data_IF_230587899868
#
_entry.id   IF_230587899868
#
_cell.length_a   1.000
_cell.length_b   1.000
_cell.length_c   1.000
_cell.angle_alpha   90.00
_cell.angle_beta   90.00
_cell.angle_gamma   90.00
#
_symmetry.space_group_name_H-M   'P 1'
#
loop_
_entity.id
_entity.type
_entity.pdbx_description
1 polymer ?
#
# COMPACT_ATOMS: atom_id res chain seq x y z
N UNK A 1 -1.65 -4.24 -10.65
CA UNK A 1 -0.49 -5.06 -10.64
C UNK A 1 -0.25 -5.87 -12.16
N UNK A 2 0.68 -6.15 -12.84
CA UNK A 2 0.61 -6.72 -14.29
C UNK A 2 0.51 -8.43 -13.38
N UNK A 3 -0.27 -8.97 -13.76
CA UNK A 3 0.14 -10.90 -13.70
C UNK A 3 1.19 -11.37 -13.54
N UNK A 4 2.03 -11.49 -14.57
CA UNK A 4 3.38 -11.77 -13.86
C UNK A 4 4.25 -11.15 -13.24
N UNK A 5 3.55 -10.03 -12.26
CA UNK A 5 4.11 -9.71 -11.14
C UNK A 5 3.74 -10.11 -9.94
N UNK A 6 2.42 -10.15 -9.88
CA UNK A 6 1.58 -10.74 -8.49
C UNK A 6 2.13 -12.33 -8.63
N UNK A 7 1.88 -12.98 -9.82
CA UNK A 7 2.55 -14.53 -9.74
C UNK A 7 3.92 -14.90 -9.40
N UNK A 8 4.79 -13.73 -9.53
CA UNK A 8 6.48 -13.90 -9.35
C UNK A 8 6.37 -13.70 -7.61
N UNK A 9 5.54 -12.62 -6.68
CA UNK A 9 5.32 -12.44 -5.60
C UNK A 9 4.89 -14.01 -4.52
N UNK A 10 3.71 -14.41 -5.42
CA UNK A 10 3.21 -15.76 -4.80
C UNK A 10 4.06 -16.88 -4.77
N UNK A 11 5.20 -16.84 -6.41
CA UNK A 11 6.16 -18.40 -6.52
C UNK A 11 7.11 -18.16 -5.31
N UNK A 12 7.56 -16.95 -5.18
CA UNK A 12 8.71 -16.59 -4.11
C UNK A 12 7.69 -16.60 -2.57
N UNK A 13 6.87 -16.63 -1.69
CA UNK A 13 6.16 -17.13 -1.31
C UNK A 13 6.42 -18.79 -1.06
N UNK A 14 5.74 -19.04 -2.11
CA UNK A 14 5.83 -20.52 -1.69
C UNK A 14 7.08 -21.06 -1.81
N UNK A 15 7.99 -20.85 -2.86
CA UNK A 15 9.22 -21.43 -2.86
C UNK A 15 10.07 -21.79 -1.66
N UNK A 16 9.31 -20.69 -0.57
CA UNK A 16 10.03 -20.86 0.54
C UNK A 16 8.92 -21.16 1.56
N UNK A 17 8.24 -21.54 1.70
CA UNK A 17 7.05 -21.97 2.40
C UNK A 17 6.73 -21.45 3.35
N UNK A 18 6.94 -19.65 2.66
CA UNK A 18 6.43 -18.72 3.85
C UNK A 18 4.96 -18.31 4.07
N UNK A 19 3.96 -19.14 3.16
CA UNK A 19 2.65 -18.85 3.60
C UNK A 19 1.99 -19.01 4.94
N UNK A 20 2.87 -19.81 5.83
CA UNK A 20 2.65 -20.35 6.66
C UNK A 20 2.64 -18.97 7.91
N UNK A 21 3.55 -17.99 7.38
CA UNK A 21 3.71 -17.10 8.94
C UNK A 21 3.18 -15.89 7.99
N UNK A 22 2.51 -15.77 7.03
CA UNK A 22 1.40 -15.00 5.79
C UNK A 22 0.31 -14.92 6.76
N UNK A 23 -0.21 -15.45 8.44
CA UNK A 23 -1.18 -14.51 8.90
C UNK A 23 -2.04 -13.09 8.69
N UNK A 24 -3.25 -12.98 8.57
CA UNK A 24 -3.67 -11.05 8.46
C UNK A 24 -3.30 -10.15 9.28
N UNK A 25 -2.73 -10.71 10.67
CA UNK A 25 -2.19 -9.96 11.60
C UNK A 25 -0.96 -10.13 11.22
N UNK A 26 0.34 -10.79 10.81
CA UNK A 26 1.28 -10.47 10.72
C UNK A 26 1.45 -9.71 9.40
N UNK A 27 0.82 -10.13 8.11
CA UNK A 27 0.99 -8.99 7.51
C UNK A 27 0.74 -7.42 7.58
N UNK A 28 -0.64 -7.33 8.28
CA UNK A 28 -0.90 -6.12 8.68
C UNK A 28 0.17 -5.21 9.49
N UNK A 29 1.04 -5.97 10.43
CA UNK A 29 2.44 -5.73 11.02
C UNK A 29 3.08 -5.42 9.83
N UNK A 30 3.57 -6.17 8.86
CA UNK A 30 4.74 -6.17 8.05
C UNK A 30 4.43 -4.69 7.21
N UNK A 31 3.04 -4.50 6.42
CA UNK A 31 3.13 -3.18 5.83
C UNK A 31 2.83 -2.29 6.34
N UNK A 32 2.61 -2.32 8.12
CA UNK A 32 3.31 -1.36 8.93
C UNK A 32 4.40 -0.58 9.41
N UNK A 33 5.53 -2.19 9.12
CA UNK A 33 6.76 -1.44 9.45
C UNK A 33 7.41 -0.97 8.18
N UNK A 34 6.89 -1.36 6.79
CA UNK A 34 7.33 -0.89 5.31
C UNK A 34 6.86 0.59 5.48
N UNK A 35 5.68 0.49 5.51
CA UNK A 35 5.35 2.18 5.95
C UNK A 35 6.28 2.84 6.70
N UNK A 36 7.04 2.50 7.73
CA UNK A 36 7.68 3.13 8.16
C UNK A 36 9.17 3.23 8.02
N UNK A 37 9.50 2.40 7.38
CA UNK A 37 10.80 1.98 6.56
C UNK A 37 10.67 3.35 5.24
N UNK A 38 9.48 3.81 4.64
CA UNK A 38 9.12 4.12 3.90
C UNK A 38 9.15 5.78 4.29
N UNK A 39 8.65 5.98 5.65
CA UNK A 39 8.30 7.21 6.13
C UNK A 39 10.32 7.78 6.77
N UNK A 40 11.16 6.57 7.30
CA UNK A 40 12.19 7.04 7.53
C UNK A 40 12.92 7.37 6.28
N UNK A 41 13.21 7.12 4.89
CA UNK A 41 13.28 7.77 4.52
C UNK A 41 13.42 9.33 3.93
N UNK A 42 12.40 10.04 4.47
CA UNK A 42 11.89 11.62 4.03
C UNK A 42 12.53 12.05 5.78
N UNK A 43 13.04 11.10 6.50
CA UNK A 43 13.06 11.68 8.28
C UNK A 43 13.89 12.86 8.40
N UNK A 44 15.04 13.69 6.99
CA UNK A 44 15.82 14.60 7.64
C UNK A 44 15.54 15.60 6.17
N UNK A 45 15.11 15.13 5.71
CA UNK A 45 14.77 16.22 4.28
C UNK A 45 13.64 15.57 3.16
N UNK A 46 12.70 16.24 2.70
CA UNK A 46 11.82 16.53 1.69
C UNK A 46 12.38 16.50 0.22
N UNK A 47 13.30 17.01 -0.34
CA UNK A 47 14.17 17.37 -1.12
C UNK A 47 15.31 16.41 -1.65
N UNK A 48 16.20 16.37 -0.31
CA UNK A 48 17.14 15.49 -0.41
C UNK A 48 17.20 13.86 0.28
N UNK A 49 16.56 13.25 -0.57
CA UNK A 49 16.53 11.60 -0.59
C UNK A 49 16.99 11.05 -1.21
N UNK A 50 17.46 9.58 -1.14
CA UNK A 50 17.86 8.62 -1.64
C UNK A 50 16.42 8.25 -2.36
N UNK A 51 16.21 7.97 -3.51
CA UNK A 51 15.31 7.69 -4.16
C UNK A 51 15.07 6.47 -4.68
N UNK A 52 16.19 5.86 -4.67
CA UNK A 52 16.71 4.46 -4.63
C UNK A 52 16.21 3.46 -3.79
N UNK A 53 16.37 3.79 -2.39
CA UNK A 53 15.43 3.46 -1.19
C UNK A 53 14.37 3.58 -0.63
N UNK A 54 13.91 4.64 -1.68
CA UNK A 54 11.94 5.02 -1.65
C UNK A 54 11.50 4.06 -2.31
N UNK A 55 12.32 3.57 -3.60
CA UNK A 55 11.58 2.59 -4.36
C UNK A 55 11.60 1.43 -3.36
N UNK A 56 12.22 1.06 -2.98
CA UNK A 56 12.59 -0.16 -2.62
C UNK A 56 11.71 -0.82 -1.04
N UNK A 57 11.31 0.51 -0.58
CA UNK A 57 10.49 0.22 0.92
C UNK A 57 8.77 0.55 0.25
N UNK A 58 8.66 1.48 -0.82
CA UNK A 58 7.65 1.49 -1.65
C UNK A 58 6.99 0.34 -2.29
N UNK A 59 7.94 -0.58 -2.92
CA UNK A 59 7.72 -1.70 -3.26
C UNK A 59 7.62 -3.11 -1.82
N UNK A 60 8.00 -2.75 -1.18
CA UNK A 60 7.88 -3.69 0.08
C UNK A 60 6.39 -3.80 0.21
N UNK A 61 5.93 -2.51 0.93
CA UNK A 61 4.76 -1.86 1.27
C UNK A 61 3.85 -2.72 0.20
N UNK A 62 3.73 -2.31 -1.33
CA UNK A 62 3.23 -2.90 -2.52
C UNK A 62 3.20 -4.46 -1.91
N UNK A 63 4.00 -5.22 -2.10
CA UNK A 63 4.30 -6.51 -2.11
C UNK A 63 3.34 -6.85 -0.76
N UNK A 64 3.76 -6.82 0.12
CA UNK A 64 2.74 -6.86 1.55
C UNK A 64 1.22 -6.53 1.45
N UNK A 65 0.97 -5.32 0.74
CA UNK A 65 -0.15 -5.24 0.39
C UNK A 65 -0.88 -6.32 -0.42
N UNK A 66 -0.09 -6.79 -1.67
CA UNK A 66 -0.79 -8.03 -2.20
C UNK A 66 -0.66 -9.26 -1.58
N UNK A 67 -0.25 -9.72 -0.77
CA UNK A 67 0.41 -10.86 -0.10
C UNK A 67 -1.07 -10.36 1.25
N UNK A 68 -1.54 -9.74 1.43
CA UNK A 68 -2.35 -9.16 1.88
C UNK A 68 -3.93 -9.74 1.29
N UNK A 69 -3.96 -9.11 -0.13
CA UNK A 69 -5.10 -9.63 -0.86
C UNK A 69 -5.37 -11.06 -1.08
N UNK A 70 -4.10 -11.80 -1.63
CA UNK A 70 -4.57 -13.11 -1.55
C UNK A 70 -4.81 -13.52 -0.56
N UNK A 71 -3.55 -12.70 1.12
CA UNK A 71 -4.62 -14.46 1.93
C UNK A 71 -5.80 -14.04 2.28
N UNK A 72 -6.05 -12.60 2.11
CA UNK A 72 -7.76 -12.47 2.19
C UNK A 72 -9.18 -12.69 1.19
N UNK A 73 -8.27 -13.11 0.16
CA UNK A 73 -8.88 -13.86 -1.10
C UNK A 73 -9.66 -12.05 -1.72
N UNK A 74 -8.82 -11.09 -1.72
CA UNK A 74 -9.60 -9.79 -2.18
C UNK A 74 -8.82 -9.57 -3.94
N UNK A 75 -10.01 -8.99 -4.82
CA UNK A 75 -9.96 -8.00 -5.81
C UNK A 75 -9.45 -6.76 -5.27
N UNK A 76 -7.95 -6.39 -6.04
CA UNK A 76 -7.64 -5.08 -5.49
C UNK A 76 -8.58 -4.12 -6.56
N UNK A 77 -9.08 -4.03 -7.54
CA UNK A 77 -10.09 -3.47 -8.28
C UNK A 77 -11.29 -3.04 -7.51
N UNK A 78 -11.55 -3.73 -7.27
CA UNK A 78 -12.97 -3.77 -6.59
C UNK A 78 -12.87 -3.09 -5.27
N UNK A 79 -11.93 -3.45 -4.20
CA UNK A 79 -11.30 -2.51 -3.10
C UNK A 79 -10.93 -1.09 -3.00
N UNK A 80 -10.58 -0.95 -4.00
CA UNK A 80 -9.80 0.53 -4.51
C UNK A 80 -10.90 1.41 -5.25
N UNK A 81 -11.83 0.67 -6.25
CA UNK A 81 -13.12 1.23 -6.69
C UNK A 81 -13.93 1.72 -5.84
N UNK A 82 -14.13 0.56 -4.76
CA UNK A 82 -15.17 0.86 -3.04
C UNK A 82 -14.60 2.28 -2.88
N UNK A 83 -13.82 2.00 -2.19
CA UNK A 83 -13.13 3.17 -1.44
C UNK A 83 -12.83 4.61 -2.21
N UNK A 84 -12.86 4.94 -3.50
CA UNK A 84 -12.08 5.65 -4.39
C UNK A 84 -13.80 6.09 -4.40
N UNK A 85 -15.02 6.01 -4.41
CA UNK A 85 -16.53 6.24 -4.52
C UNK A 85 -16.45 7.08 -3.05
N UNK A 86 -16.15 6.64 -2.03
CA UNK A 86 -16.51 7.07 -0.93
C UNK A 86 -15.40 8.32 -0.54
N UNK A 87 -14.55 8.38 -1.37
CA UNK A 87 -13.59 9.43 -1.38
C UNK A 87 -13.80 10.57 -1.79
N UNK A 88 -14.44 10.66 -3.12
CA UNK A 88 -15.13 11.41 -4.03
C UNK A 88 -16.64 11.76 -3.71
N UNK A 89 -17.31 11.05 -2.95
CA UNK A 89 -18.19 11.50 -2.28
C UNK A 89 -17.87 12.43 -0.88
N UNK A 90 -16.98 12.14 -0.26
CA UNK A 90 -16.26 12.87 0.69
C UNK A 90 -15.71 14.24 0.34
N UNK A 91 -15.13 14.34 -1.12
CA UNK A 91 -14.19 15.04 -1.37
C UNK A 91 -15.21 15.77 -2.87
N UNK A 92 -15.80 16.33 -2.80
CA UNK A 92 -16.49 17.28 -4.15
C UNK A 92 -15.82 18.11 -4.42
N UNK A 93 -15.25 17.79 -6.01
CA UNK A 93 -14.74 18.71 -6.63
C UNK A 93 -14.25 20.27 -6.47
N UNK A 94 -15.86 20.99 -5.94
CA UNK A 94 -16.07 22.72 -5.91
C UNK A 94 -15.48 22.94 -3.99
N UNK A 95 -15.23 21.83 -3.59
CA UNK A 95 -15.12 21.93 -2.29
C UNK A 95 -13.63 21.84 -1.65
N UNK A 96 -13.02 20.53 -2.71
CA UNK A 96 -11.28 20.02 -1.88
C UNK A 96 -10.39 20.59 -2.81
N UNK A 97 -10.70 20.98 -3.84
CA UNK A 97 -10.14 21.59 -5.04
C UNK A 97 -8.79 22.75 -4.55
N UNK A 98 -7.40 21.63 -4.15
CA UNK A 98 -6.55 23.24 -3.91
C UNK A 98 -6.64 23.41 -2.21
N UNK A 99 -7.28 22.49 -1.68
CA UNK A 99 -7.70 22.57 -0.04
C UNK A 99 -7.31 20.84 0.38
N UNK A 100 -6.38 20.90 1.36
CA UNK A 100 -5.60 19.82 2.27
C UNK A 100 -6.34 19.75 3.08
N UNK A 101 -8.06 21.19 3.69
CA UNK A 101 -9.22 20.94 4.79
C UNK A 101 -9.54 19.22 4.50
N UNK A 102 -9.70 18.28 5.73
CA UNK A 102 -10.31 17.39 6.10
C UNK A 102 -11.90 17.62 5.36
N UNK A 103 -12.44 16.60 4.96
CA UNK A 103 -14.08 16.56 4.86
C UNK A 103 -14.84 16.99 5.88
N UNK A 104 -14.48 17.10 7.13
CA UNK A 104 -15.49 17.31 8.06
C UNK A 104 -15.36 19.41 8.08
N UNK A 105 -14.69 19.50 7.14
CA UNK A 105 -14.36 21.14 7.68
C UNK A 105 -13.93 22.02 6.36
N UNK A 106 -14.96 21.13 5.26
CA UNK A 106 -15.27 21.66 3.67
C UNK A 106 -16.46 22.58 3.54
#
# INVERSE_FOLDING_TARGET
MKQKTIDRIRNFTIDRDWDQFHSPENLAKSISIEANELLECFQWSDTEYDLQHVKEELADVIVYCQNMLDKLGLDVDEIVNMKMVQNEAKYPVEKAKGSAVKYTDL
#
